data_IF_700539124489
#
_entry.id   IF_700539124489
#
_cell.length_a   1.000
_cell.length_b   1.000
_cell.length_c   1.000
_cell.angle_alpha   90.00
_cell.angle_beta   90.00
_cell.angle_gamma   90.00
#
_symmetry.space_group_name_H-M   'P 1'
#
loop_
_entity.id
_entity.type
_entity.pdbx_description
1 polymer ?
#
# COMPACT_ATOMS: atom_id res chain seq x y z
N UNK A 1 50.55 6.48 35.84
CA UNK A 1 49.32 6.02 35.87
C UNK A 1 48.87 6.56 34.62
N UNK A 2 48.14 5.56 33.64
CA UNK A 2 47.54 6.25 32.10
C UNK A 2 46.28 5.82 32.17
N UNK A 3 45.44 6.90 31.74
CA UNK A 3 43.98 7.11 31.82
C UNK A 3 43.71 7.09 30.71
N UNK A 4 42.80 6.18 30.27
CA UNK A 4 42.62 5.66 28.64
C UNK A 4 41.11 5.97 28.83
N UNK A 5 40.92 7.44 27.89
CA UNK A 5 39.54 7.79 27.30
C UNK A 5 38.96 6.51 26.50
N UNK A 6 38.16 5.52 26.80
CA UNK A 6 37.16 5.25 25.73
C UNK A 6 36.34 5.81 25.09
N UNK A 7 36.25 7.15 23.95
CA UNK A 7 35.88 7.52 23.04
C UNK A 7 34.37 6.26 22.66
N UNK A 8 33.47 5.64 23.20
CA UNK A 8 32.31 4.85 22.56
C UNK A 8 31.41 5.54 21.63
N UNK A 9 32.15 5.73 20.08
CA UNK A 9 31.43 5.89 18.78
C UNK A 9 30.08 5.16 18.78
N UNK A 10 28.83 5.42 19.31
CA UNK A 10 27.85 4.28 19.01
C UNK A 10 27.26 5.22 17.95
N UNK A 11 27.76 3.80 16.91
CA UNK A 11 27.30 4.12 15.56
C UNK A 11 25.86 3.80 15.53
N UNK A 12 25.15 4.60 15.21
CA UNK A 12 23.70 4.58 14.65
C UNK A 12 24.46 3.86 12.99
N UNK A 13 23.94 2.89 13.01
CA UNK A 13 23.53 2.03 11.30
C UNK A 13 22.05 2.54 11.27
N UNK A 14 22.02 3.38 10.66
CA UNK A 14 20.72 3.86 9.95
C UNK A 14 20.79 2.93 8.56
N UNK A 15 19.91 1.78 9.26
CA UNK A 15 19.86 0.94 7.73
C UNK A 15 18.99 1.68 6.66
N UNK A 16 19.50 2.27 5.57
CA UNK A 16 18.62 3.04 4.49
C UNK A 16 17.66 2.16 3.62
N UNK A 17 16.52 2.55 4.52
CA UNK A 17 15.27 1.84 3.79
C UNK A 17 15.35 2.03 2.55
N UNK A 18 15.64 1.24 1.55
CA UNK A 18 15.21 1.21 -0.06
C UNK A 18 14.03 1.69 -0.17
N UNK A 19 13.61 2.28 -0.47
CA UNK A 19 12.11 3.01 -1.49
C UNK A 19 12.69 2.56 -3.03
N UNK A 20 11.56 1.75 -3.44
CA UNK A 20 11.65 2.14 -4.93
C UNK A 20 10.51 2.48 -5.46
N UNK A 21 10.66 3.80 -6.45
CA UNK A 21 9.26 3.92 -7.32
C UNK A 21 9.35 3.31 -8.85
N UNK A 22 8.63 2.45 -8.90
CA UNK A 22 7.96 2.62 -10.64
C UNK A 22 6.76 2.76 -10.75
N UNK A 23 6.19 2.57 -12.37
CA UNK A 23 5.50 2.76 -13.14
C UNK A 23 4.88 1.00 -12.75
N UNK A 24 3.60 1.19 -12.43
CA UNK A 24 2.54 0.10 -12.80
C UNK A 24 2.47 -0.51 -14.11
N UNK A 25 3.39 -1.95 -13.93
CA UNK A 25 3.45 -2.87 -15.32
C UNK A 25 2.12 -3.80 -15.22
N UNK A 26 2.25 -4.72 -15.90
CA UNK A 26 1.01 -5.79 -16.49
C UNK A 26 1.47 -6.81 -14.77
N UNK A 27 2.84 -6.90 -14.98
CA UNK A 27 3.32 -8.10 -13.93
C UNK A 27 3.56 -7.06 -12.51
N UNK A 28 3.72 -6.21 -12.46
CA UNK A 28 3.41 -5.83 -11.02
C UNK A 28 1.66 -5.12 -10.65
N UNK A 29 0.63 -5.05 -11.36
CA UNK A 29 -0.37 -5.56 -11.22
C UNK A 29 -0.90 -6.94 -10.63
N UNK A 30 -1.13 -7.66 -11.71
CA UNK A 30 -0.84 -8.88 -11.06
C UNK A 30 -0.42 -9.30 -9.58
N UNK A 31 0.64 -9.15 -9.44
CA UNK A 31 1.40 -9.30 -8.13
C UNK A 31 0.70 -8.33 -6.97
N UNK A 32 0.53 -7.42 -7.02
CA UNK A 32 -0.04 -6.59 -6.30
C UNK A 32 -1.96 -7.11 -5.86
N UNK A 33 -2.64 -7.14 -7.12
CA UNK A 33 -3.55 -8.17 -7.27
C UNK A 33 -3.90 -9.10 -6.59
N UNK A 34 -2.86 -9.95 -6.88
CA UNK A 34 -2.76 -11.26 -6.01
C UNK A 34 -2.71 -11.10 -4.24
N UNK A 35 -1.39 -10.19 -3.74
CA UNK A 35 -1.64 -10.12 -2.71
C UNK A 35 -2.75 -9.55 -1.95
N UNK A 36 -3.65 -8.85 -2.68
CA UNK A 36 -4.88 -8.11 -1.94
C UNK A 36 -6.27 -9.08 -1.74
N UNK A 37 -5.69 -9.49 -3.03
CA UNK A 37 -6.98 -11.27 -2.83
C UNK A 37 -6.77 -12.38 -2.15
N UNK A 38 -5.47 -12.59 -2.08
CA UNK A 38 -5.21 -14.22 -0.90
C UNK A 38 -5.02 -13.50 -0.02
N UNK A 39 -4.46 -12.50 0.64
CA UNK A 39 -3.90 -12.20 1.81
C UNK A 39 -5.35 -12.17 2.82
N UNK A 40 -5.34 -12.57 4.07
CA UNK A 40 -5.83 -12.02 5.17
C UNK A 40 -5.54 -11.11 5.88
N UNK A 41 -6.50 -9.98 6.76
CA UNK A 41 -6.34 -8.77 7.47
C UNK A 41 -6.14 -9.37 8.60
N UNK A 42 -4.69 -9.20 9.25
CA UNK A 42 -4.17 -9.44 10.52
C UNK A 42 -5.51 -9.31 11.71
N UNK A 43 -5.32 -10.09 12.23
CA UNK A 43 -6.54 -10.12 13.65
C UNK A 43 -6.46 -9.26 14.42
N UNK A 44 -5.69 -8.01 14.38
CA UNK A 44 -5.55 -6.68 15.10
C UNK A 44 -6.29 -5.95 14.20
N UNK A 45 -6.49 -6.27 13.03
CA UNK A 45 -7.81 -4.99 11.91
C UNK A 45 -9.08 -5.35 12.06
N UNK A 46 -9.55 -4.00 11.66
CA UNK A 46 -10.95 -4.07 11.44
C UNK A 46 -11.75 -3.46 10.17
N UNK A 47 -11.12 -3.93 9.54
CA UNK A 47 -11.55 -3.67 8.02
C UNK A 47 -11.37 -4.79 6.80
N UNK A 48 -12.44 -4.52 5.71
CA UNK A 48 -12.18 -6.13 4.50
C UNK A 48 -11.81 -5.24 3.52
N UNK A 49 -11.02 -5.54 2.70
CA UNK A 49 -10.64 -5.35 0.97
C UNK A 49 -11.47 -6.13 0.27
N UNK A 50 -11.83 -5.64 -1.31
CA UNK A 50 -12.37 -6.65 -2.09
C UNK A 50 -11.95 -6.36 -3.21
N UNK A 51 -11.38 -6.63 -4.00
CA UNK A 51 -10.27 -6.38 -5.41
C UNK A 51 -11.22 -7.03 -6.52
N UNK A 52 -11.33 -6.41 -7.55
CA UNK A 52 -11.73 -6.84 -8.68
C UNK A 52 -10.52 -6.34 -10.34
N UNK A 53 -10.30 -7.38 -10.94
CA UNK A 53 -9.42 -7.01 -12.29
C UNK A 53 -10.68 -6.38 -12.89
N UNK A 54 -10.02 -5.19 -13.78
CA UNK A 54 -11.08 -4.74 -14.78
C UNK A 54 -10.56 -4.31 -16.33
N UNK A 55 -10.84 -4.23 -17.13
CA UNK A 55 -10.57 -4.33 -18.27
C UNK A 55 -11.87 -3.42 -19.19
N UNK A 56 -11.54 -1.91 -19.51
CA UNK A 56 -12.48 -0.63 -19.92
C UNK A 56 -11.59 -0.17 -21.30
N UNK A 57 -12.39 0.29 -21.99
CA UNK A 57 -12.35 0.57 -23.20
C UNK A 57 -12.44 2.28 -22.57
N UNK A 58 -11.21 2.99 -22.66
CA UNK A 58 -11.07 4.62 -22.38
C UNK A 58 -11.11 5.18 -23.71
N UNK A 59 -11.93 6.12 -23.75
CA UNK A 59 -11.45 7.72 -25.10
C UNK A 59 -10.49 8.37 -24.60
N UNK A 60 -9.54 8.33 -25.51
CA UNK A 60 -8.60 9.37 -24.95
C UNK A 60 -8.69 10.40 -26.68
N UNK A 61 -7.62 11.64 -26.18
CA UNK A 61 -7.80 12.62 -27.93
C UNK A 61 -6.89 12.03 -28.83
N UNK A 62 -6.81 10.41 -28.87
CA UNK A 62 -5.56 9.74 -29.92
C UNK A 62 -6.31 9.01 -30.19
N UNK A 63 -8.19 8.68 -29.54
CA UNK A 63 -8.88 7.56 -30.11
C UNK A 63 -9.18 6.78 -28.84
N UNK A 64 -10.17 5.79 -28.75
CA UNK A 64 -10.49 5.01 -27.85
C UNK A 64 -9.48 3.29 -27.62
N UNK A 65 -8.61 3.03 -26.60
CA UNK A 65 -8.02 2.39 -26.17
C UNK A 65 -8.48 1.06 -25.05
N UNK A 66 -7.75 0.05 -24.55
CA UNK A 66 -7.96 -0.61 -23.87
C UNK A 66 -6.97 -0.46 -22.33
N UNK A 67 -7.30 0.12 -21.27
CA UNK A 67 -6.95 0.30 -20.34
C UNK A 67 -7.41 -1.26 -19.17
N UNK A 68 -6.39 -1.45 -18.44
CA UNK A 68 -6.77 -2.77 -17.39
C UNK A 68 -6.22 -1.95 -16.36
N UNK A 69 -7.19 -2.24 -15.28
CA UNK A 69 -7.14 -1.78 -13.94
C UNK A 69 -7.46 -2.34 -12.58
N UNK A 70 -6.81 -1.99 -11.23
CA UNK A 70 -7.46 -2.71 -9.99
C UNK A 70 -8.35 -1.80 -9.88
N UNK A 71 -9.90 -2.33 -9.43
CA UNK A 71 -10.64 -1.82 -8.52
C UNK A 71 -10.48 -2.46 -7.36
N UNK A 72 -9.76 -1.36 -6.03
CA UNK A 72 -10.07 -1.48 -4.78
C UNK A 72 -11.13 -0.90 -4.02
N UNK A 73 -11.76 -1.52 -3.41
CA UNK A 73 -13.28 -1.54 -2.41
C UNK A 73 -12.65 -1.71 -1.14
N UNK A 74 -12.84 -0.42 -0.20
CA UNK A 74 -12.24 -0.59 1.40
C UNK A 74 -13.28 -0.13 2.03
N UNK A 75 -13.37 -1.05 2.96
CA UNK A 75 -14.90 -0.61 4.13
C UNK A 75 -13.86 -1.07 5.73
N UNK A 76 -13.41 0.06 5.90
CA UNK A 76 -13.30 -0.01 7.35
C UNK A 76 -14.50 -0.42 8.03
N UNK A 77 -14.82 -1.26 9.76
CA UNK A 77 -15.93 -1.20 10.06
C UNK A 77 -16.05 -0.53 11.22
N UNK A 78 -15.58 0.76 11.59
CA UNK A 78 -15.78 2.14 12.79
C UNK A 78 -17.60 1.97 11.93
N UNK A 79 -17.82 2.51 13.30
CA UNK A 79 -19.37 3.50 12.73
C UNK A 79 -19.47 4.41 11.85
N UNK A 80 -18.80 4.88 11.65
CA UNK A 80 -18.95 6.34 10.47
C UNK A 80 -17.84 6.19 9.42
N UNK A 81 -17.42 4.92 8.76
CA UNK A 81 -16.35 5.12 7.72
C UNK A 81 -17.00 4.51 6.76
N UNK A 82 -17.12 5.60 5.69
CA UNK A 82 -17.50 5.58 4.62
C UNK A 82 -16.76 4.42 3.48
N UNK A 83 -17.47 3.09 3.04
CA UNK A 83 -16.99 2.64 2.12
C UNK A 83 -16.22 3.21 0.94
N UNK A 84 -14.51 3.38 0.46
CA UNK A 84 -14.43 4.30 0.02
C UNK A 84 -14.08 3.01 -1.26
N UNK A 85 -13.82 3.06 -3.07
CA UNK A 85 -13.71 2.93 -4.18
C UNK A 85 -13.18 3.34 -4.76
N UNK A 86 -11.91 2.74 -5.16
CA UNK A 86 -10.76 3.35 -6.33
C UNK A 86 -10.25 2.53 -7.23
N UNK A 87 -9.53 3.46 -8.22
CA UNK A 87 -9.31 2.39 -9.50
C UNK A 87 -7.77 2.92 -9.90
N UNK A 88 -7.19 1.75 -9.85
CA UNK A 88 -5.76 1.97 -9.88
C UNK A 88 -5.21 1.00 -11.71
N UNK A 89 -5.00 2.23 -12.08
CA UNK A 89 -4.75 1.51 -13.83
C UNK A 89 -3.09 1.28 -14.21
N UNK A 90 -2.75 0.21 -14.79
CA UNK A 90 -1.46 0.48 -15.80
C UNK A 90 -0.74 1.21 -15.65
N UNK A 91 0.02 2.05 -15.42
CA UNK A 91 0.78 3.19 -15.15
C UNK A 91 0.69 3.91 -14.25
N UNK A 92 0.12 3.73 -13.34
CA UNK A 92 -0.20 4.69 -11.73
C UNK A 92 1.29 4.34 -11.37
N UNK A 93 1.43 5.26 -10.15
CA UNK A 93 2.96 5.01 -9.56
C UNK A 93 2.65 4.01 -8.16
N UNK A 94 3.66 3.09 -8.35
CA UNK A 94 3.51 2.34 -7.52
C UNK A 94 5.02 2.72 -6.56
N UNK A 95 4.94 2.59 -4.75
CA UNK A 95 6.35 2.93 -4.42
C UNK A 95 6.15 1.51 -3.22
N UNK A 96 7.16 0.83 -3.65
CA UNK A 96 7.76 -0.61 -2.28
C UNK A 96 8.78 -0.46 -1.71
N UNK A 97 8.51 -0.19 -0.52
CA UNK A 97 9.24 -0.41 0.35
C UNK A 97 9.74 -1.46 1.56
N UNK A 98 11.03 -1.84 2.26
CA UNK A 98 10.89 -2.61 3.35
C UNK A 98 10.79 -1.69 4.88
N UNK A 99 9.69 -1.62 5.82
CA UNK A 99 9.48 -0.75 6.86
C UNK A 99 9.46 -2.02 7.82
N UNK A 100 9.87 -1.62 9.39
CA UNK A 100 9.77 -2.25 10.24
C UNK A 100 8.42 -1.65 10.73
N UNK A 101 7.42 -2.27 10.96
CA UNK A 101 5.76 -1.73 11.61
C UNK A 101 5.83 -2.45 12.60
N UNK A 102 5.26 -1.71 13.58
CA UNK A 102 4.71 -2.18 14.79
C UNK A 102 4.16 -3.24 15.04
N UNK A 103 3.28 -3.88 14.33
CA UNK A 103 2.41 -5.10 14.63
C UNK A 103 3.05 -6.33 13.80
N UNK A 104 4.05 -6.01 12.70
CA UNK A 104 4.33 -6.87 12.07
C UNK A 104 6.40 -7.36 11.97
N UNK A 105 6.50 -6.56 12.62
CA UNK A 105 8.32 -6.62 12.62
C UNK A 105 8.82 -5.98 10.93
N UNK A 106 9.60 -6.75 10.64
CA UNK A 106 10.13 -6.37 8.96
C UNK A 106 9.27 -6.77 8.17
N UNK A 107 8.08 -6.04 7.49
CA UNK A 107 7.69 -6.01 6.38
C UNK A 107 8.06 -5.08 4.84
N UNK A 108 7.17 -5.53 4.16
CA UNK A 108 6.82 -5.17 2.97
C UNK A 108 5.69 -3.60 2.50
N UNK A 109 5.78 -3.03 2.43
CA UNK A 109 5.02 -1.68 2.41
C UNK A 109 4.85 -1.34 0.85
N UNK A 110 3.54 -1.59 0.85
CA UNK A 110 3.36 -0.93 -0.92
C UNK A 110 2.48 -0.08 -1.12
N UNK A 111 2.45 1.46 -1.88
CA UNK A 111 1.99 2.31 -2.00
C UNK A 111 1.39 2.11 -3.23
N UNK A 112 0.12 2.70 -4.06
CA UNK A 112 -0.58 2.61 -5.17
C UNK A 112 -0.71 4.31 -5.12
N UNK A 113 0.01 4.77 -6.12
CA UNK A 113 -1.31 6.23 -6.29
C UNK A 113 -2.02 6.37 -7.61
N UNK A 114 -3.59 6.55 -7.80
CA UNK A 114 -4.11 7.09 -8.84
C UNK A 114 -3.34 8.47 -9.28
N UNK A 115 -2.97 8.24 -10.75
CA UNK A 115 -3.26 9.74 -11.81
C UNK A 115 -4.54 10.50 -11.99
N UNK A 116 -5.41 9.80 -10.57
CA UNK A 116 -6.68 10.73 -10.98
C UNK A 116 -6.55 12.07 -10.58
N UNK A 117 -7.46 13.13 -10.55
CA UNK A 117 -7.57 14.35 -10.18
C UNK A 117 -8.06 14.64 -8.83
N UNK A 118 -8.14 13.35 -7.93
CA UNK A 118 -8.28 13.37 -6.57
C UNK A 118 -7.01 12.68 -5.45
N UNK A 119 -5.79 12.30 -6.41
CA UNK A 119 -4.63 11.75 -6.35
C UNK A 119 -5.49 10.79 -4.90
N UNK A 120 -6.04 9.82 -5.55
CA UNK A 120 -6.42 8.72 -4.30
C UNK A 120 -5.24 7.61 -3.96
N UNK A 121 -4.77 7.31 -3.15
CA UNK A 121 -3.48 6.60 -3.00
C UNK A 121 -4.30 5.33 -1.73
N UNK A 122 -3.56 4.15 -1.68
CA UNK A 122 -3.49 2.97 -1.52
C UNK A 122 -2.12 2.65 -0.49
N UNK A 123 -2.17 2.52 0.46
CA UNK A 123 -0.82 1.82 1.13
C UNK A 123 -1.31 0.79 1.84
N UNK A 124 -0.90 -0.16 2.30
CA UNK A 124 -0.79 -1.49 2.68
C UNK A 124 0.56 -2.13 2.94
N UNK A 125 0.65 -2.79 3.98
CA UNK A 125 1.94 -3.78 4.54
C UNK A 125 1.52 -5.17 4.67
N UNK A 126 2.32 -6.13 3.97
CA UNK A 126 2.15 -7.17 4.10
C UNK A 126 3.43 -7.86 4.95
N UNK A 127 3.13 -9.03 5.90
CA UNK A 127 4.40 -10.00 6.57
C UNK A 127 4.79 -10.67 5.54
N UNK A 128 4.78 -11.22 4.20
CA UNK A 128 5.11 -11.98 3.24
C UNK A 128 4.78 -13.54 3.79
N UNK A 129 3.64 -13.71 4.77
CA UNK A 129 3.02 -14.92 5.12
C UNK A 129 1.60 -15.15 5.04
N UNK A 130 1.30 -13.76 3.96
CA UNK A 130 -0.16 -13.97 3.68
C UNK A 130 -0.91 -13.36 4.39
N UNK A 131 -0.53 -12.21 5.35
CA UNK A 131 -1.55 -11.39 6.28
C UNK A 131 -1.07 -9.92 5.85
N UNK A 132 -2.06 -8.82 5.17
CA UNK A 132 -2.04 -7.50 5.56
C UNK A 132 -2.21 -7.13 7.00
N UNK A 133 -0.91 -6.48 7.62
CA UNK A 133 -0.45 -6.22 8.84
C UNK A 133 -1.10 -4.42 9.04
N UNK A 134 -1.02 -3.80 8.27
CA UNK A 134 -1.66 -2.25 8.27
C UNK A 134 -2.06 -1.84 7.01
N UNK A 135 -3.11 -1.31 6.64
CA UNK A 135 -3.79 -0.57 5.18
C UNK A 135 -4.58 0.29 5.52
N UNK A 136 -4.40 1.51 4.62
CA UNK A 136 -5.30 2.44 4.42
C UNK A 136 -5.43 2.91 2.86
N UNK A 137 -6.19 3.70 2.69
CA UNK A 137 -6.48 4.45 1.51
C UNK A 137 -6.97 5.94 1.95
N UNK A 138 -6.88 6.64 1.09
CA UNK A 138 -6.61 8.49 1.18
C UNK A 138 -6.82 8.36 0.03
N UNK A 139 -7.45 10.22 -0.24
CA UNK A 139 -7.32 10.86 -1.31
C UNK A 139 -7.84 12.50 -0.63
N UNK A 140 -7.45 13.37 -1.58
CA UNK A 140 -7.14 14.64 -1.30
C UNK A 140 -8.57 15.60 -0.36
N UNK A 141 -9.40 14.60 0.12
CA UNK A 141 -10.71 15.11 0.41
C UNK A 141 -10.67 14.11 2.23
N UNK A 142 -10.37 12.66 2.18
CA UNK A 142 -10.66 11.99 2.74
C UNK A 142 -9.67 11.03 3.17
N UNK A 143 -9.32 10.80 4.55
CA UNK A 143 -8.36 8.99 5.14
C UNK A 143 -9.18 8.22 5.73
N UNK A 144 -8.96 7.03 5.15
CA UNK A 144 -9.92 6.05 6.05
C UNK A 144 -8.52 4.65 6.00
N UNK A 145 -7.61 4.69 7.39
CA UNK A 145 -7.30 4.04 7.76
C UNK A 145 -8.05 2.57 8.51
N UNK A 146 -7.38 1.24 7.95
CA UNK A 146 -7.48 0.04 8.65
C UNK A 146 -7.56 0.44 10.31
N UNK A 147 -8.60 0.11 11.21
CA UNK A 147 -8.67 0.57 12.28
C UNK A 147 -8.58 -0.60 13.32
N UNK A 148 -7.55 -0.73 14.32
CA UNK A 148 -7.27 -1.68 15.23
C UNK A 148 -8.64 -2.19 15.75
N UNK A 149 -8.69 -3.45 16.28
CA UNK A 149 -9.43 -3.84 16.76
C UNK A 149 -9.29 -3.87 18.33
N UNK A 150 -10.48 -3.19 19.14
CA UNK A 150 -10.42 -3.03 20.84
C UNK A 150 -10.17 -4.40 21.61
#
# INVERSE_FOLDING_TARGET
MRVFLFLGLIGFSFAAQTAFARKMDWDLKEFIAKILHSSVMAPHLNCSVKVKDLRQERRFSSGSRWVEMIEVSFRNSGEFAAPMKTFFAVGSNVTLKTVNSEFGGVVEEISLESGDRLNKTLTFQHDGKGQIVWMEMHDDLRVSACRLRP
#
